data_IF_838682960791
#
_entry.id   IF_838682960791
#
_cell.length_a   1.000
_cell.length_b   1.000
_cell.length_c   1.000
_cell.angle_alpha   90.00
_cell.angle_beta   90.00
_cell.angle_gamma   90.00
#
_symmetry.space_group_name_H-M   'P 1'
#
loop_
_entity.id
_entity.type
_entity.pdbx_description
1 polymer ?
#
# COMPACT_ATOMS: atom_id res chain seq x y z
N UNK A 1 4.55 34.86 -11.02
CA UNK A 1 3.72 34.11 -10.25
C UNK A 1 3.36 32.71 -11.09
N UNK A 2 3.87 31.70 -12.26
CA UNK A 2 3.16 30.75 -13.27
C UNK A 2 3.31 29.09 -12.12
N UNK A 3 1.82 29.40 -11.27
CA UNK A 3 1.68 28.05 -10.76
C UNK A 3 1.17 27.09 -11.92
N UNK A 4 2.46 26.37 -12.60
CA UNK A 4 2.05 25.37 -12.93
C UNK A 4 1.41 24.40 -12.03
N UNK A 5 -0.14 24.09 -12.45
CA UNK A 5 -0.39 23.26 -11.91
C UNK A 5 0.20 21.60 -12.47
N UNK A 6 0.95 21.36 -11.35
CA UNK A 6 2.06 20.52 -11.13
C UNK A 6 0.52 19.43 -11.74
N UNK A 7 0.67 18.52 -12.74
CA UNK A 7 -0.78 17.44 -12.92
C UNK A 7 -1.15 16.86 -11.92
N UNK A 8 -2.19 17.63 -11.10
CA UNK A 8 -2.83 16.89 -10.15
C UNK A 8 -3.75 15.86 -10.99
N UNK A 9 -2.81 14.40 -10.98
CA UNK A 9 -3.78 13.36 -10.97
C UNK A 9 -5.12 13.12 -10.75
N UNK A 10 -6.04 13.61 -11.28
CA UNK A 10 -7.67 14.13 -11.47
C UNK A 10 -8.02 12.22 -11.06
N UNK A 11 -8.19 11.49 -10.26
CA UNK A 11 -9.22 10.33 -9.96
C UNK A 11 -10.33 10.51 -8.82
N UNK A 12 -11.25 9.85 -9.00
CA UNK A 12 -12.56 10.09 -8.46
C UNK A 12 -12.86 8.49 -7.86
N UNK A 13 -12.43 7.97 -6.81
CA UNK A 13 -12.75 6.54 -6.66
C UNK A 13 -14.36 6.63 -5.84
N UNK A 14 -14.67 7.56 -5.58
CA UNK A 14 -15.74 7.84 -4.46
C UNK A 14 -17.08 7.57 -5.77
N UNK A 15 -16.65 8.05 -7.12
CA UNK A 15 -17.47 8.70 -8.17
C UNK A 15 -17.46 7.87 -8.80
N UNK A 16 -16.05 7.17 -9.48
CA UNK A 16 -15.79 5.95 -10.62
C UNK A 16 -16.01 4.88 -10.04
N UNK A 17 -16.73 4.39 -9.82
CA UNK A 17 -17.29 3.27 -9.49
C UNK A 17 -17.20 2.36 -10.47
N UNK A 18 -17.16 2.32 -12.05
CA UNK A 18 -16.96 1.89 -13.29
C UNK A 18 -15.75 1.30 -13.26
N UNK A 19 -14.56 1.41 -12.40
CA UNK A 19 -12.81 0.72 -12.30
C UNK A 19 -13.18 -0.60 -11.57
N UNK A 20 -14.29 -0.68 -10.30
CA UNK A 20 -14.41 -1.90 -9.77
C UNK A 20 -15.30 -2.71 -10.67
N UNK A 21 -15.68 -2.62 -11.63
CA UNK A 21 -16.22 -3.30 -12.80
C UNK A 21 -15.09 -4.57 -12.89
N UNK A 22 -15.81 -6.30 -12.95
CA UNK A 22 -14.43 -7.19 -13.67
C UNK A 22 -14.49 -7.05 -15.11
N UNK A 23 -13.03 -7.08 -14.68
CA UNK A 23 -11.82 -7.10 -16.44
C UNK A 23 -11.52 -5.79 -16.91
N UNK A 24 -12.12 -4.16 -16.41
CA UNK A 24 -11.66 -3.11 -16.29
C UNK A 24 -10.02 -2.89 -15.65
N UNK A 25 -9.74 -3.94 -14.55
CA UNK A 25 -8.42 -3.84 -13.92
C UNK A 25 -7.46 -4.20 -14.98
N UNK A 26 -7.49 -5.62 -15.27
CA UNK A 26 -7.34 -6.47 -16.26
C UNK A 26 -6.49 -5.85 -17.68
N UNK A 27 -7.45 -5.23 -17.62
CA UNK A 27 -7.73 -4.25 -19.55
C UNK A 27 -6.02 -3.50 -19.32
N UNK A 28 -6.47 -2.03 -17.79
CA UNK A 28 -5.75 -1.53 -17.90
C UNK A 28 -3.86 -1.72 -17.39
N UNK A 29 -4.22 -3.31 -16.66
CA UNK A 29 -2.58 -3.63 -16.21
C UNK A 29 -1.80 -4.29 -17.29
N UNK A 30 -2.63 -4.71 -18.80
CA UNK A 30 -2.21 -4.74 -19.66
C UNK A 30 -1.57 -3.71 -20.74
N UNK A 31 -2.19 -2.72 -20.66
CA UNK A 31 -1.61 -1.46 -21.19
C UNK A 31 -0.48 -0.83 -20.12
N UNK A 32 -0.74 -1.28 -18.98
CA UNK A 32 0.95 -0.83 -18.10
C UNK A 32 1.68 -1.82 -18.16
N UNK A 33 1.45 -2.61 -18.91
CA UNK A 33 2.43 -3.84 -19.06
C UNK A 33 3.11 -3.77 -20.50
N UNK A 34 2.63 -3.12 -21.40
CA UNK A 34 3.29 -2.92 -22.37
C UNK A 34 3.61 -1.89 -22.55
N UNK A 35 3.35 -0.69 -21.87
CA UNK A 35 4.08 0.39 -21.19
C UNK A 35 5.71 0.33 -20.63
N UNK A 36 5.54 -0.51 -19.72
CA UNK A 36 6.36 -0.68 -19.12
C UNK A 36 7.61 -1.74 -19.69
N UNK A 37 7.00 -2.27 -20.72
CA UNK A 37 7.85 -2.86 -21.82
C UNK A 37 8.25 -2.10 -22.81
N UNK A 38 8.06 -0.93 -22.75
CA UNK A 38 7.98 0.24 -24.01
C UNK A 38 9.39 0.98 -23.30
N UNK A 39 9.42 0.80 -21.95
CA UNK A 39 9.92 2.16 -20.95
C UNK A 39 11.27 1.32 -20.38
N UNK A 40 12.90 1.58 -21.00
CA UNK A 40 13.71 1.49 -20.12
C UNK A 40 13.95 2.03 -18.73
N UNK A 41 14.08 0.93 -17.91
CA UNK A 41 14.37 1.63 -16.76
C UNK A 41 15.37 1.98 -16.38
N UNK A 42 16.32 3.33 -15.82
CA UNK A 42 17.67 3.23 -15.38
C UNK A 42 17.21 2.49 -13.48
N UNK A 43 17.87 1.53 -13.08
CA UNK A 43 17.48 1.26 -12.24
C UNK A 43 17.94 1.49 -10.62
N UNK A 44 17.85 2.82 -10.86
CA UNK A 44 19.34 3.81 -9.89
C UNK A 44 18.16 4.75 -8.85
N UNK A 45 17.02 5.39 -9.79
CA UNK A 45 16.24 6.46 -9.17
C UNK A 45 14.98 6.43 -8.52
N UNK A 46 14.13 5.56 -8.70
CA UNK A 46 13.20 4.87 -8.10
C UNK A 46 12.57 4.77 -6.83
N UNK A 47 13.63 3.91 -5.87
CA UNK A 47 13.33 3.63 -4.42
C UNK A 47 14.26 4.70 -4.11
N UNK A 48 14.13 5.07 -2.88
CA UNK A 48 14.96 5.03 -1.67
C UNK A 48 15.53 3.55 -1.56
N UNK A 49 16.75 3.32 -1.95
CA UNK A 49 17.46 2.07 -1.30
C UNK A 49 17.59 2.53 -0.04
N UNK A 50 16.74 1.15 0.81
CA UNK A 50 16.84 1.47 2.10
C UNK A 50 18.19 1.05 2.46
N UNK A 51 19.16 2.43 2.36
CA UNK A 51 20.26 2.05 3.29
C UNK A 51 20.58 1.41 4.14
N UNK A 52 19.28 0.57 4.98
CA UNK A 52 19.46 -0.58 5.42
C UNK A 52 20.28 -1.81 4.81
N UNK A 53 20.12 -2.12 3.61
CA UNK A 53 20.70 -2.92 3.23
C UNK A 53 22.42 -2.40 3.05
N UNK A 54 22.82 -1.33 2.66
CA UNK A 54 24.23 -0.71 2.84
C UNK A 54 24.75 -0.81 4.62
N UNK A 55 23.88 -0.38 5.39
CA UNK A 55 24.36 -0.87 6.91
C UNK A 55 24.06 -2.39 7.54
N UNK A 56 23.93 -3.49 6.74
CA UNK A 56 23.77 -4.49 6.90
C UNK A 56 24.96 -5.54 6.16
N UNK A 57 25.52 -4.80 4.66
CA UNK A 57 26.66 -5.24 4.42
C UNK A 57 27.98 -4.75 4.95
N UNK A 58 27.81 -3.79 5.82
CA UNK A 58 29.08 -3.59 7.15
C UNK A 58 28.93 -4.66 8.12
N UNK A 59 27.51 -5.03 8.70
CA UNK A 59 27.92 -6.64 9.32
C UNK A 59 28.14 -7.64 8.79
N UNK A 60 27.99 -8.00 7.83
CA UNK A 60 28.76 -9.20 6.82
C UNK A 60 29.68 -8.99 6.80
N UNK A 61 30.46 -8.00 6.50
CA UNK A 61 31.88 -7.69 6.55
C UNK A 61 32.96 -8.32 7.84
N UNK A 62 32.31 -8.17 8.75
CA UNK A 62 32.84 -8.14 9.90
C UNK A 62 33.86 -9.55 9.91
N UNK A 63 34.63 -9.68 10.45
CA UNK A 63 35.66 -11.12 10.26
C UNK A 63 34.78 -11.89 11.50
N UNK A 64 33.82 -11.74 12.40
CA UNK A 64 33.64 -12.64 13.48
C UNK A 64 32.76 -13.50 12.28
N UNK A 65 31.79 -12.67 12.09
CA UNK A 65 30.46 -12.78 11.46
C UNK A 65 30.34 -13.82 9.80
N UNK A 66 31.75 -13.61 9.51
CA UNK A 66 32.15 -14.67 8.17
C UNK A 66 32.51 -15.75 8.84
N UNK A 67 33.66 -15.89 9.88
CA UNK A 67 33.50 -17.07 10.22
C UNK A 67 32.36 -17.95 11.13
N UNK A 68 31.23 -17.44 11.75
CA UNK A 68 30.20 -17.76 12.43
C UNK A 68 29.70 -18.55 10.97
N UNK A 69 29.44 -17.58 9.76
CA UNK A 69 28.52 -18.10 8.59
C UNK A 69 29.06 -19.53 7.96
N UNK A 70 30.93 -18.91 8.04
CA UNK A 70 31.04 -20.31 7.58
C UNK A 70 30.92 -21.67 7.94
N UNK A 71 31.00 -21.72 9.54
CA UNK A 71 31.06 -22.74 10.54
C UNK A 71 29.63 -23.42 10.40
N UNK A 72 28.81 -22.25 10.35
CA UNK A 72 27.19 -22.85 9.97
C UNK A 72 26.95 -23.73 9.09
N UNK A 73 27.51 -22.79 7.56
CA UNK A 73 27.49 -23.57 6.19
C UNK A 73 27.97 -24.87 6.01
N UNK A 74 29.20 -24.99 6.66
CA UNK A 74 29.62 -26.08 6.49
C UNK A 74 29.25 -27.21 7.64
N UNK A 75 28.30 -27.12 8.41
CA UNK A 75 27.08 -27.80 8.61
C UNK A 75 28.07 -28.81 9.86
N UNK A 76 29.21 -28.42 10.64
CA UNK A 76 30.26 -29.11 10.97
C UNK A 76 29.59 -29.15 13.09
N UNK A 77 28.97 -27.79 13.17
CA UNK A 77 28.36 -27.09 14.51
C UNK A 77 26.89 -27.57 14.78
N UNK A 78 26.55 -28.70 15.31
CA UNK A 78 25.66 -28.56 16.07
C UNK A 78 25.87 -27.91 17.07
N UNK A 79 25.40 -26.87 17.57
CA UNK A 79 25.56 -25.97 18.28
C UNK A 79 25.11 -27.03 19.70
N UNK A 80 25.74 -27.25 20.71
CA UNK A 80 25.45 -28.12 22.19
C UNK A 80 25.26 -26.67 22.58
N UNK A 81 23.97 -25.91 22.72
CA UNK A 81 23.79 -24.84 23.24
C UNK A 81 23.39 -24.95 24.80
N UNK A 82 23.84 -26.21 25.60
CA UNK A 82 23.68 -26.04 26.74
C UNK A 82 24.58 -27.40 27.16
N UNK A 83 25.38 -27.18 27.86
CA UNK A 83 26.17 -28.40 28.97
C UNK A 83 25.58 -28.40 30.29
N UNK A 84 24.77 -29.34 29.96
CA UNK A 84 24.15 -29.88 30.98
C UNK A 84 24.30 -30.95 32.31
N UNK A 85 26.00 -31.10 31.55
CA UNK A 85 26.76 -32.70 32.53
C UNK A 85 27.14 -31.75 33.37
N UNK A 86 27.77 -30.23 33.58
CA UNK A 86 27.98 -29.63 34.61
C UNK A 86 26.82 -29.33 35.88
N UNK A 87 25.38 -29.64 35.97
CA UNK A 87 24.44 -29.57 36.93
C UNK A 87 24.43 -30.62 37.35
N UNK A 88 24.65 -31.46 36.66
CA UNK A 88 24.39 -33.47 37.21
C UNK A 88 25.31 -33.95 38.04
N UNK A 89 25.44 -34.03 39.32
CA UNK A 89 26.53 -34.97 40.23
C UNK A 89 26.85 -35.88 39.41
N UNK A 90 28.19 -36.11 39.39
CA UNK A 90 29.14 -37.47 38.96
C UNK A 90 28.79 -38.24 39.83
N UNK A 91 28.47 -39.41 40.00
CA UNK A 91 28.04 -40.91 40.62
C UNK A 91 29.31 -41.61 40.38
N UNK A 92 30.32 -41.50 41.51
CA UNK A 92 31.67 -42.83 41.52
C UNK A 92 30.92 -44.22 42.16
N UNK A 93 31.47 -45.29 41.75
CA UNK A 93 30.79 -46.92 42.13
C UNK A 93 30.51 -46.32 43.57
N UNK A 94 29.60 -47.45 43.96
CA UNK A 94 30.12 -47.37 45.64
C UNK A 94 31.05 -48.11 46.31
N UNK A 95 31.01 -49.10 45.47
CA UNK A 95 32.54 -49.91 46.15
C UNK A 95 33.72 -49.12 45.82
N UNK A 96 34.07 -48.05 45.64
CA UNK A 96 35.45 -47.48 45.63
C UNK A 96 36.58 -48.20 44.67
N UNK A 97 36.40 -49.38 44.67
CA UNK A 97 37.04 -50.49 43.81
C UNK A 97 37.61 -49.86 42.01
N UNK A 98 37.93 -48.95 42.22
CA UNK A 98 38.66 -48.44 40.74
C UNK A 98 38.87 -47.24 40.36
N UNK A 99 38.44 -46.08 41.63
CA UNK A 99 38.53 -44.56 41.21
C UNK A 99 40.00 -43.92 41.42
N UNK A 100 40.20 -43.30 40.49
CA UNK A 100 41.33 -42.66 40.78
C UNK A 100 41.57 -41.49 41.69
N UNK A 101 42.34 -41.11 42.31
CA UNK A 101 42.47 -40.16 43.62
C UNK A 101 41.93 -37.71 42.65
N UNK A 102 42.07 -37.98 41.82
CA UNK A 102 41.83 -36.74 41.09
C UNK A 102 40.32 -36.69 40.77
N UNK A 103 39.67 -38.02 40.56
CA UNK A 103 38.11 -37.92 40.49
C UNK A 103 37.58 -38.12 41.71
N UNK A 104 38.16 -38.38 42.59
CA UNK A 104 37.31 -37.96 43.67
C UNK A 104 37.47 -36.56 43.97
N UNK A 105 38.47 -35.81 43.81
CA UNK A 105 38.57 -34.31 43.77
C UNK A 105 37.70 -33.65 42.60
N UNK A 106 37.63 -34.12 41.38
CA UNK A 106 36.80 -33.21 40.80
C UNK A 106 35.29 -33.64 41.30
N UNK A 107 34.93 -35.23 41.84
CA UNK A 107 33.99 -35.16 42.04
C UNK A 107 33.04 -33.92 43.55
N UNK A 108 34.16 -34.22 45.03
CA UNK A 108 34.05 -33.09 45.56
C UNK A 108 34.27 -31.70 44.97
N UNK A 109 34.60 -30.99 44.75
CA UNK A 109 34.18 -29.82 43.57
C UNK A 109 32.83 -29.83 43.06
N UNK A 110 32.39 -30.85 42.25
CA UNK A 110 31.33 -30.72 41.61
C UNK A 110 30.40 -30.62 42.77
N UNK A 111 30.07 -31.58 44.31
CA UNK A 111 29.31 -31.41 45.15
C UNK A 111 29.27 -30.38 45.78
N UNK A 112 30.08 -29.92 45.90
CA UNK A 112 30.82 -28.51 47.10
C UNK A 112 29.74 -26.78 45.94
N UNK A 113 30.20 -27.53 44.95
CA UNK A 113 29.78 -26.49 43.82
C UNK A 113 27.65 -26.62 43.70
N UNK A 114 27.65 -27.57 43.41
CA UNK A 114 25.94 -28.06 43.57
C UNK A 114 25.38 -27.58 44.90
N UNK A 115 25.86 -27.56 46.05
CA UNK A 115 25.51 -27.14 47.11
C UNK A 115 25.37 -25.64 47.25
N UNK A 116 26.17 -25.12 46.88
CA UNK A 116 26.41 -23.25 46.71
C UNK A 116 25.24 -23.33 45.96
N UNK A 117 25.10 -23.78 44.57
CA UNK A 117 23.60 -23.65 43.43
C UNK A 117 22.56 -24.29 44.00
N UNK A 118 22.02 -25.04 45.00
CA UNK A 118 21.27 -25.63 45.81
C UNK A 118 20.80 -24.69 47.14
N UNK A 119 21.92 -23.91 47.58
CA UNK A 119 21.49 -23.21 48.49
C UNK A 119 21.30 -21.74 47.72
N UNK A 120 21.61 -21.39 47.24
CA UNK A 120 21.20 -19.98 46.44
C UNK A 120 19.94 -20.24 45.70
N UNK A 121 19.67 -21.32 45.30
CA UNK A 121 17.99 -21.53 44.43
C UNK A 121 17.16 -21.33 45.63
N UNK A 122 17.52 -21.75 46.98
CA UNK A 122 16.50 -21.77 48.07
C UNK A 122 16.08 -20.07 48.40
N UNK A 123 17.52 -19.57 48.52
CA UNK A 123 17.45 -17.94 48.70
C UNK A 123 16.32 -17.30 47.81
N UNK A 124 16.77 -17.34 46.20
CA UNK A 124 16.56 -17.07 45.44
C UNK A 124 14.51 -17.61 45.46
N UNK A 125 14.14 -18.94 45.70
CA UNK A 125 12.74 -19.01 45.85
C UNK A 125 12.31 -18.78 47.34
N UNK A 126 13.06 -18.54 48.44
CA UNK A 126 12.22 -17.75 49.42
C UNK A 126 12.14 -16.04 49.27
N UNK A 127 12.71 -15.36 48.11
CA UNK A 127 12.51 -14.19 47.95
C UNK A 127 11.12 -13.94 47.07
N UNK A 128 11.29 -14.89 45.84
CA UNK A 128 10.08 -15.03 45.00
C UNK A 128 9.02 -15.14 45.62
N UNK A 129 8.90 -16.15 46.49
CA UNK A 129 7.68 -16.44 47.33
C UNK A 129 6.73 -15.25 48.33
N UNK A 130 8.33 -14.17 48.93
CA UNK A 130 7.55 -13.07 49.43
C UNK A 130 7.68 -12.07 48.14
N UNK A 131 7.96 -12.30 47.49
CA UNK A 131 7.91 -10.90 46.80
C UNK A 131 7.16 -11.17 45.23
N UNK A 132 7.42 -12.66 44.49
CA UNK A 132 7.22 -12.47 43.62
C UNK A 132 5.92 -12.25 42.78
N UNK A 133 4.45 -12.62 43.73
CA UNK A 133 2.77 -12.25 43.93
C UNK A 133 3.03 -11.14 43.68
N UNK A 134 3.10 -10.30 44.28
CA UNK A 134 3.09 -8.51 44.67
C UNK A 134 3.79 -8.15 43.10
N UNK A 135 5.19 -8.76 42.70
CA UNK A 135 5.96 -8.06 41.60
C UNK A 135 5.23 -8.43 39.99
N UNK A 136 4.54 -9.38 40.34
CA UNK A 136 3.86 -9.92 39.02
C UNK A 136 2.43 -9.00 39.08
N UNK A 137 2.09 -8.45 39.78
CA UNK A 137 0.86 -7.62 39.91
C UNK A 137 1.21 -6.37 38.99
N UNK A 138 2.39 -5.74 39.99
CA UNK A 138 2.95 -4.61 39.46
C UNK A 138 3.14 -4.38 38.04
N UNK A 139 3.63 -5.63 37.46
CA UNK A 139 4.42 -5.89 36.10
C UNK A 139 2.74 -5.85 35.56
N UNK A 140 1.70 -7.20 35.43
CA UNK A 140 0.35 -7.54 34.84
C UNK A 140 -0.22 -5.21 34.79
N UNK A 141 0.00 -4.70 35.80
CA UNK A 141 -0.69 -3.49 35.91
C UNK A 141 0.13 -2.24 34.93
N UNK A 142 1.58 -2.30 34.84
CA UNK A 142 2.48 -1.68 33.80
C UNK A 142 1.54 -2.07 32.70
N UNK A 143 1.62 -3.54 32.14
CA UNK A 143 1.75 -3.97 30.95
C UNK A 143 -0.39 -3.50 30.30
N UNK A 144 -0.67 -3.94 31.59
CA UNK A 144 -2.56 -2.74 31.16
C UNK A 144 -2.41 -1.56 30.62
N UNK A 145 -1.76 -1.07 31.67
CA UNK A 145 -1.89 0.62 30.90
C UNK A 145 -1.12 0.69 29.52
N UNK A 146 0.06 0.12 29.13
CA UNK A 146 1.18 0.29 28.07
C UNK A 146 0.19 -0.52 26.72
N UNK A 147 -0.85 -1.10 27.27
CA UNK A 147 -1.72 -1.80 26.56
C UNK A 147 -2.76 -0.83 26.17
N UNK A 148 -3.95 -0.10 27.64
CA UNK A 148 -4.02 1.20 26.74
C UNK A 148 -4.19 2.41 26.34
N UNK A 149 -2.87 2.59 26.49
CA UNK A 149 -2.33 3.83 25.60
C UNK A 149 -2.13 3.50 24.17
N UNK A 150 -1.68 1.96 23.90
CA UNK A 150 -1.82 1.84 22.47
C UNK A 150 -3.00 2.03 22.00
N UNK A 151 -4.03 1.02 22.81
CA UNK A 151 -4.82 1.41 21.89
C UNK A 151 -5.97 2.86 21.88
N UNK A 152 -5.66 3.45 22.90
CA UNK A 152 -5.89 4.87 22.49
C UNK A 152 -4.86 5.70 21.42
N UNK A 153 -4.19 5.38 21.10
CA UNK A 153 -3.39 5.91 19.98
C UNK A 153 -3.99 5.15 18.55
N UNK A 154 -4.33 3.68 18.71
CA UNK A 154 -4.63 3.30 17.59
C UNK A 154 -6.03 3.67 16.83
N UNK A 155 -7.08 3.98 18.19
CA UNK A 155 -8.41 4.84 18.35
C UNK A 155 -8.54 5.90 17.35
N UNK A 156 -7.39 7.14 18.21
CA UNK A 156 -7.04 8.34 17.79
C UNK A 156 -6.59 8.38 16.00
N UNK A 157 -5.67 7.32 15.88
CA UNK A 157 -5.02 7.17 14.39
C UNK A 157 -6.39 6.80 13.17
N UNK A 158 -7.30 5.86 13.91
CA UNK A 158 -8.55 5.42 12.98
C UNK A 158 -9.74 6.43 12.96
N UNK A 159 -9.59 7.04 13.70
CA UNK A 159 -10.54 8.66 13.53
C UNK A 159 -10.05 9.54 13.06
N UNK A 160 -8.46 9.56 12.54
CA UNK A 160 -7.94 10.17 11.54
C UNK A 160 -7.83 9.96 10.35
N UNK A 161 -8.10 8.96 9.92
CA UNK A 161 -8.09 8.03 8.52
C UNK A 161 -9.38 8.24 8.24
N UNK A 162 -10.51 8.06 9.38
CA UNK A 162 -11.95 8.21 9.10
C UNK A 162 -12.25 9.46 8.35
N UNK A 163 -11.68 10.64 9.21
CA UNK A 163 -12.24 12.28 9.02
C UNK A 163 -11.28 12.62 7.67
N UNK A 164 -10.15 11.97 7.69
CA UNK A 164 -9.69 11.97 6.34
C UNK A 164 -10.35 11.58 4.58
N UNK A 165 -10.83 10.35 5.23
CA UNK A 165 -11.82 9.44 3.74
C UNK A 165 -13.16 10.42 4.05
N UNK A 166 -14.33 11.12 5.22
CA UNK A 166 -14.58 11.91 4.45
C UNK A 166 -15.20 12.65 4.35
N UNK A 167 -14.26 13.59 4.41
CA UNK A 167 -13.44 14.72 3.42
C UNK A 167 -13.28 14.37 2.30
N UNK A 168 -12.32 13.80 1.54
CA UNK A 168 -12.37 12.84 0.44
C UNK A 168 -13.51 12.96 -0.18
N UNK A 169 -14.38 11.97 0.37
CA UNK A 169 -15.55 11.85 0.20
C UNK A 169 -16.65 13.21 -0.54
N UNK A 170 -16.67 13.58 0.88
CA UNK A 170 -17.32 14.91 0.23
C UNK A 170 -16.91 15.55 -1.08
N UNK A 171 -15.48 15.84 -0.85
CA UNK A 171 -15.03 16.84 -2.04
C UNK A 171 -15.59 16.26 -3.66
N UNK A 172 -15.00 14.68 -3.50
CA UNK A 172 -15.27 13.85 -4.38
C UNK A 172 -16.62 14.06 -5.30
N UNK A 173 -17.48 13.91 -4.41
CA UNK A 173 -19.35 13.79 -3.99
C UNK A 173 -19.52 15.21 -4.77
N UNK A 174 -18.94 16.41 -4.28
CA UNK A 174 -19.30 17.76 -4.72
C UNK A 174 -18.92 17.65 -6.31
N UNK A 175 -17.71 17.70 -6.70
CA UNK A 175 -17.02 17.06 -7.43
C UNK A 175 -17.49 16.95 -8.99
N UNK A 176 -17.93 15.46 -8.46
CA UNK A 176 -19.26 14.47 -9.80
C UNK A 176 -20.43 14.88 -9.45
N UNK A 177 -20.89 15.40 -8.66
CA UNK A 177 -21.98 16.45 -9.56
C UNK A 177 -21.89 17.50 -10.13
N UNK A 178 -20.67 19.00 -10.17
CA UNK A 178 -20.48 19.43 -11.35
C UNK A 178 -20.05 18.61 -12.27
N UNK A 179 -19.26 18.01 -11.87
CA UNK A 179 -18.99 17.31 -13.77
C UNK A 179 -20.45 16.57 -14.12
N UNK A 180 -21.22 16.01 -13.66
CA UNK A 180 -22.70 15.56 -14.32
C UNK A 180 -23.27 16.66 -14.75
N UNK A 181 -23.14 17.79 -13.91
CA UNK A 181 -23.74 18.81 -14.38
C UNK A 181 -23.69 19.75 -15.86
N UNK A 182 -22.48 19.91 -16.29
CA UNK A 182 -21.19 19.73 -17.44
C UNK A 182 -21.45 18.94 -18.17
N UNK A 183 -21.25 17.61 -17.76
CA UNK A 183 -21.79 16.76 -19.18
C UNK A 183 -22.83 16.72 -19.82
N UNK A 184 -24.15 16.80 -18.64
CA UNK A 184 -25.37 17.29 -19.33
C UNK A 184 -25.50 18.82 -20.13
N UNK A 185 -25.17 19.51 -19.98
CA UNK A 185 -24.94 20.94 -20.44
C UNK A 185 -24.26 20.72 -21.94
N UNK A 186 -23.25 19.93 -21.79
CA UNK A 186 -22.31 19.55 -23.16
C UNK A 186 -23.30 18.64 -23.73
N UNK A 187 -23.96 17.25 -23.69
CA UNK A 187 -25.25 17.32 -24.53
C UNK A 187 -26.09 17.67 -24.78
N UNK A 188 -26.74 18.36 -23.90
CA UNK A 188 -27.52 19.43 -24.29
C UNK A 188 -27.06 20.41 -25.67
N UNK A 189 -26.28 21.42 -25.20
CA UNK A 189 -25.53 22.04 -26.34
C UNK A 189 -25.06 21.29 -28.06
N UNK A 190 -24.31 20.65 -27.36
CA UNK A 190 -24.31 19.52 -28.78
C UNK A 190 -25.77 19.34 -29.40
N UNK A 191 -26.51 18.89 -28.76
CA UNK A 191 -27.75 18.62 -29.28
C UNK A 191 -28.58 19.65 -30.15
N UNK A 192 -28.59 20.53 -29.34
CA UNK A 192 -29.25 21.76 -29.73
C UNK A 192 -28.36 22.69 -31.38
N UNK A 193 -27.06 22.47 -31.20
CA UNK A 193 -26.26 22.89 -31.89
C UNK A 193 -26.40 21.61 -33.58
N UNK A 194 -26.79 20.48 -33.32
CA UNK A 194 -26.72 19.89 -34.39
C UNK A 194 -28.61 20.09 -34.84
N UNK A 195 -29.53 20.23 -33.61
CA UNK A 195 -30.60 21.18 -34.29
C UNK A 195 -30.46 21.93 -34.98
N UNK A 196 -29.82 23.48 -34.77
CA UNK A 196 -29.75 24.20 -35.56
C UNK A 196 -29.41 24.05 -36.61
N UNK A 197 -28.19 23.39 -36.76
CA UNK A 197 -27.49 23.11 -38.42
C UNK A 197 -28.87 22.27 -39.12
N UNK A 198 -29.81 21.54 -38.47
CA UNK A 198 -30.38 20.44 -39.56
C UNK A 198 -31.45 22.04 -39.59
N UNK A 199 -32.15 22.66 -38.64
CA UNK A 199 -33.10 24.15 -39.19
C UNK A 199 -32.15 24.89 -40.11
N UNK A 200 -31.15 25.29 -40.40
CA UNK A 200 -30.17 26.15 -41.40
C UNK A 200 -30.52 25.61 -42.70
N UNK A 201 -30.22 24.37 -43.04
CA UNK A 201 -30.14 23.26 -43.87
C UNK A 201 -31.59 23.54 -44.42
N UNK A 202 -32.65 23.05 -43.52
CA UNK A 202 -34.06 23.56 -44.21
C UNK A 202 -34.59 24.50 -44.35
N UNK A 203 -33.82 25.90 -44.03
CA UNK A 203 -34.38 27.49 -44.42
C UNK A 203 -33.63 28.00 -45.83
N UNK A 204 -32.08 27.43 -45.72
CA UNK A 204 -31.51 27.02 -46.94
C UNK A 204 -32.13 26.59 -47.96
N UNK A 205 -33.01 25.19 -48.04
CA UNK A 205 -33.38 24.45 -48.90
C UNK A 205 -34.99 25.54 -49.49
N UNK A 206 -35.85 26.15 -48.40
CA UNK A 206 -36.96 27.30 -48.81
C UNK A 206 -36.56 28.23 -49.39
N UNK A 207 -35.39 29.03 -48.78
CA UNK A 207 -34.94 29.81 -49.61
C UNK A 207 -34.09 29.61 -51.64
N UNK A 208 -33.75 28.72 -51.55
CA UNK A 208 -33.73 28.46 -52.99
C UNK A 208 -34.73 27.87 -53.58
N UNK A 209 -35.93 27.32 -52.87
CA UNK A 209 -37.27 26.92 -53.64
C UNK A 209 -37.99 28.24 -54.23
N UNK A 210 -37.35 28.83 -52.56
CA UNK A 210 -38.42 30.53 -53.30
C UNK A 210 -37.68 31.26 -54.22
N UNK A 211 -36.71 31.46 -54.20
CA UNK A 211 -35.43 31.98 -55.93
C UNK A 211 -35.75 31.74 -56.85
N UNK A 212 -36.06 29.84 -57.09
CA UNK A 212 -36.42 29.29 -58.36
C UNK A 212 -37.87 29.66 -58.86
N UNK A 213 -39.21 29.75 -57.59
CA UNK A 213 -40.01 30.43 -57.95
C UNK A 213 -40.08 31.43 -58.83
N UNK A 214 -39.46 32.61 -57.78
CA UNK A 214 -39.10 34.46 -58.17
C UNK A 214 -38.72 33.70 -59.29
N UNK A 215 -37.43 33.75 -60.02
CA UNK A 215 -37.06 33.47 -61.41
C UNK A 215 -38.18 32.48 -62.43
N UNK A 216 -38.67 31.72 -62.02
CA UNK A 216 -39.64 31.46 -63.09
C UNK A 216 -41.03 31.94 -63.38
N UNK A 217 -41.18 33.12 -62.42
CA UNK A 217 -42.51 33.73 -62.38
C UNK A 217 -42.00 35.28 -63.54
N UNK A 218 -40.31 35.41 -63.14
CA UNK A 218 -39.77 36.79 -63.96
C UNK A 218 -39.60 35.91 -65.78
N UNK A 219 -39.68 35.25 -65.39
CA UNK A 219 -39.73 34.43 -67.15
C UNK A 219 -41.21 34.37 -67.45
N UNK A 220 -42.03 33.49 -66.80
CA UNK A 220 -43.32 33.89 -67.00
C UNK A 220 -44.31 35.28 -67.51
N UNK A 221 -43.46 36.30 -66.88
CA UNK A 221 -43.64 37.62 -66.70
C UNK A 221 -42.92 38.38 -68.29
N UNK A 222 -42.03 37.88 -68.84
CA UNK A 222 -41.39 38.13 -70.03
C UNK A 222 -41.97 37.62 -71.35
N UNK A 223 -42.57 36.47 -70.96
CA UNK A 223 -42.74 35.53 -72.09
C UNK A 223 -44.33 35.87 -72.75
N UNK A 224 -45.32 36.57 -71.37
CA UNK A 224 -46.23 36.72 -71.05
C UNK A 224 -46.19 38.55 -72.16
N UNK A 225 -45.20 39.20 -71.67
CA UNK A 225 -45.10 40.74 -72.42
C UNK A 225 -44.64 40.53 -73.43
N UNK A 226 -43.88 39.95 -74.08
CA UNK A 226 -43.30 39.58 -75.39
C UNK A 226 -44.50 39.03 -76.13
N UNK A 227 -45.32 38.43 -75.59
CA UNK A 227 -46.91 37.57 -76.55
C UNK A 227 -47.91 38.92 -76.61
N UNK A 228 -47.65 39.41 -75.85
CA UNK A 228 -48.34 40.91 -76.18
C UNK A 228 -47.90 41.79 -76.71
N UNK A 229 -47.01 42.30 -76.93
CA UNK A 229 -46.14 42.89 -78.05
C UNK A 229 -46.06 42.56 -79.17
N UNK A 230 -46.27 41.47 -79.75
CA UNK A 230 -45.82 40.61 -81.10
C UNK A 230 -47.60 40.48 -81.50
N UNK A 231 -48.85 40.94 -81.00
CA UNK A 231 -49.82 40.72 -81.02
C UNK A 231 -51.23 41.99 -81.10
N UNK A 232 -49.86 43.37 -81.57
CA UNK A 232 -50.40 44.67 -81.99
C UNK A 232 -49.63 44.71 -83.38
#
# INVERSE_FOLDING_TARGET
>A
MNGAADGLIDALPYVDLQIDEDGVRDSVEKLIEDELSTFQFEDNGRLPTLKLAAEAKDAEDAPLWRTALADIKQGDEKLNALDLTRYRVPTVPEDGSGASAEEWQKLRQVTELQLQYQHQRVCNLELLQKYGANAWRMHNFQVEGELNAVKQELEREKASVVACNQERKAMQVDAGTKLARLEAQWYELVAKNAQLEVACVGLENQIKEWKQYAEDMEKYQRTHFENTTDAA
#
